data_IF_640023804747
#
_entry.id   IF_640023804747
#
_cell.length_a   1.000
_cell.length_b   1.000
_cell.length_c   1.000
_cell.angle_alpha   90.00
_cell.angle_beta   90.00
_cell.angle_gamma   90.00
#
_symmetry.space_group_name_H-M   'P 1'
#
loop_
_entity.id
_entity.type
_entity.pdbx_description
1 polymer ?
#
# COMPACT_ATOMS: atom_id res chain seq x y z
N UNK A 1 47.12 34.99 -0.06
CA UNK A 1 47.78 33.80 0.22
C UNK A 1 46.60 34.14 1.67
N UNK A 2 46.66 35.33 2.43
CA UNK A 2 45.81 34.85 3.48
C UNK A 2 44.47 34.74 3.69
N UNK A 3 43.79 35.15 2.39
CA UNK A 3 42.34 34.64 2.37
C UNK A 3 43.00 33.24 1.93
N UNK A 4 43.16 32.84 1.60
CA UNK A 4 43.18 31.02 1.26
C UNK A 4 43.59 30.23 2.54
N UNK A 5 44.22 30.64 3.60
CA UNK A 5 44.62 30.15 4.65
C UNK A 5 43.61 30.28 5.81
N UNK A 6 42.51 31.37 6.06
CA UNK A 6 41.61 31.62 6.71
C UNK A 6 40.55 30.64 6.39
N UNK A 7 40.43 30.33 5.01
CA UNK A 7 39.14 29.67 4.42
C UNK A 7 39.61 28.36 4.56
N UNK A 8 40.79 27.74 4.90
CA UNK A 8 41.37 26.09 5.43
C UNK A 8 41.02 25.99 6.97
N UNK A 9 41.34 27.12 7.50
CA UNK A 9 40.83 27.43 8.74
C UNK A 9 39.86 26.95 9.71
N UNK A 10 38.99 27.93 8.46
CA UNK A 10 37.19 27.84 8.88
C UNK A 10 36.95 26.22 8.29
N UNK A 11 37.17 25.98 7.11
CA UNK A 11 37.30 24.12 6.94
C UNK A 11 37.79 23.32 7.95
N UNK A 12 38.47 23.68 8.33
CA UNK A 12 39.01 22.82 9.58
C UNK A 12 38.36 22.77 10.50
N UNK A 13 37.73 23.79 11.67
CA UNK A 13 36.94 23.96 12.51
C UNK A 13 35.65 23.73 11.88
N UNK A 14 35.47 23.59 10.68
CA UNK A 14 33.41 22.93 10.36
C UNK A 14 34.04 21.52 10.89
N UNK A 15 34.90 20.94 10.19
CA UNK A 15 35.40 19.46 10.04
C UNK A 15 35.46 18.92 11.99
N UNK A 16 36.16 19.45 12.17
CA UNK A 16 36.36 19.82 13.52
C UNK A 16 34.84 19.53 14.39
N UNK A 17 34.15 20.04 14.32
CA UNK A 17 32.46 20.26 15.05
C UNK A 17 32.21 19.39 14.69
N UNK A 18 32.35 18.88 13.23
CA UNK A 18 31.36 18.16 12.53
C UNK A 18 31.60 16.39 13.56
N UNK A 19 32.93 16.09 13.57
CA UNK A 19 33.50 15.54 14.10
C UNK A 19 33.19 15.24 15.88
N UNK A 20 32.90 16.21 16.65
CA UNK A 20 32.87 16.02 17.65
C UNK A 20 31.37 15.66 18.10
N UNK A 21 30.23 16.04 16.60
CA UNK A 21 29.52 15.99 16.75
C UNK A 21 28.81 14.24 17.12
N UNK A 22 29.84 13.96 16.06
CA UNK A 22 30.02 12.56 15.87
C UNK A 22 30.17 11.54 17.03
N UNK A 23 31.43 11.92 17.63
CA UNK A 23 31.59 11.22 18.71
C UNK A 23 30.54 11.54 19.58
N UNK A 24 29.99 12.30 20.18
CA UNK A 24 28.62 13.00 21.08
C UNK A 24 27.84 12.01 20.93
N UNK A 25 27.40 11.66 19.50
CA UNK A 25 26.46 11.34 18.93
C UNK A 25 26.57 9.56 19.36
N UNK A 26 27.73 9.28 18.84
CA UNK A 26 28.36 7.83 19.51
C UNK A 26 28.50 7.88 21.06
N UNK A 27 28.97 8.23 21.62
CA UNK A 27 28.74 8.09 23.37
C UNK A 27 27.57 7.90 23.94
N UNK A 28 26.16 8.73 23.26
CA UNK A 28 24.84 8.80 23.52
C UNK A 28 24.44 6.81 23.31
N UNK A 29 25.08 6.83 21.77
CA UNK A 29 24.72 5.41 21.71
C UNK A 29 25.62 4.23 22.73
N UNK A 30 26.74 4.59 22.79
CA UNK A 30 27.72 3.81 23.37
C UNK A 30 27.25 3.60 25.25
N UNK A 31 26.74 4.84 25.64
CA UNK A 31 26.01 4.83 26.96
C UNK A 31 24.77 4.11 26.91
N UNK A 32 23.73 3.99 26.03
CA UNK A 32 22.58 3.10 25.71
C UNK A 32 22.69 1.73 25.74
N UNK A 33 24.42 1.27 25.36
CA UNK A 33 24.44 0.02 24.74
C UNK A 33 25.32 -0.29 25.85
N UNK A 34 25.77 0.08 27.00
CA UNK A 34 26.35 -0.47 28.15
C UNK A 34 25.43 -0.89 29.15
N UNK A 35 24.07 -0.91 29.01
CA UNK A 35 22.87 -1.80 30.02
C UNK A 35 22.69 -2.93 29.60
N UNK A 36 23.09 -3.35 28.18
CA UNK A 36 22.95 -5.03 27.61
C UNK A 36 23.96 -5.75 27.53
N UNK A 37 23.77 -7.05 28.36
CA UNK A 37 24.99 -8.01 27.75
C UNK A 37 24.68 -7.97 26.73
N UNK A 38 25.67 -8.75 25.54
CA UNK A 38 26.28 -9.17 24.50
C UNK A 38 25.00 -10.49 24.06
N UNK A 39 24.95 -11.25 25.25
CA UNK A 39 23.25 -12.03 25.32
C UNK A 39 22.57 -11.74 25.25
N UNK A 40 22.33 -10.22 25.79
CA UNK A 40 20.66 -9.21 25.79
C UNK A 40 20.62 -9.08 24.30
N UNK A 41 21.55 -8.16 23.85
CA UNK A 41 21.64 -7.61 22.56
C UNK A 41 21.25 -8.75 21.62
N UNK A 42 21.78 -10.07 21.83
CA UNK A 42 21.71 -11.62 20.37
C UNK A 42 19.89 -11.75 20.46
N UNK A 43 19.57 -11.53 22.15
CA UNK A 43 17.94 -12.36 22.01
C UNK A 43 17.35 -11.26 21.48
N UNK A 44 17.06 -9.90 21.87
CA UNK A 44 16.76 -8.40 21.65
C UNK A 44 16.50 -8.50 20.33
N UNK A 45 17.94 -8.72 19.47
CA UNK A 45 17.94 -8.72 18.15
C UNK A 45 17.34 -9.90 17.36
N UNK A 46 17.08 -10.97 18.03
CA UNK A 46 16.72 -12.59 17.63
C UNK A 46 14.74 -11.84 18.00
N UNK A 47 14.44 -11.37 18.68
CA UNK A 47 12.72 -11.28 18.68
C UNK A 47 12.50 -10.03 17.70
N UNK A 48 13.05 -8.83 17.44
CA UNK A 48 12.99 -7.97 16.52
C UNK A 48 12.80 -8.60 15.14
N UNK A 49 13.55 -9.53 14.66
CA UNK A 49 13.74 -9.59 13.41
C UNK A 49 12.33 -11.30 13.61
N UNK A 50 12.08 -11.64 14.51
CA UNK A 50 10.65 -12.59 14.92
C UNK A 50 9.63 -11.39 14.17
N UNK A 51 9.62 -10.49 15.30
CA UNK A 51 8.02 -9.19 15.39
C UNK A 51 8.83 -8.81 13.82
N UNK A 52 9.59 -8.04 12.95
CA UNK A 52 9.51 -7.72 11.56
C UNK A 52 8.82 -8.63 10.97
N UNK A 53 8.95 -10.28 10.85
CA UNK A 53 8.15 -10.80 10.43
C UNK A 53 6.88 -11.40 10.28
N UNK A 54 6.51 -11.28 11.45
CA UNK A 54 5.57 -11.49 12.07
C UNK A 54 4.54 -10.15 11.60
N UNK A 55 5.15 -9.60 11.87
CA UNK A 55 4.22 -8.24 11.95
C UNK A 55 4.46 -7.19 10.03
N UNK A 56 5.41 -8.36 9.79
CA UNK A 56 5.55 -7.59 7.73
C UNK A 56 6.26 -6.31 8.28
N UNK A 57 6.27 -5.56 9.00
CA UNK A 57 7.49 -4.06 9.08
C UNK A 57 8.51 -4.43 9.51
N UNK A 58 9.66 -4.00 8.92
CA UNK A 58 11.21 -3.70 9.26
C UNK A 58 11.72 -2.18 9.16
N UNK A 59 12.36 -1.91 10.46
CA UNK A 59 12.91 -1.07 10.54
C UNK A 59 14.31 -0.38 9.89
N UNK A 60 14.00 0.82 8.64
CA UNK A 60 15.39 0.86 7.93
C UNK A 60 16.08 1.93 8.33
N UNK A 61 15.48 3.10 9.01
CA UNK A 61 16.02 4.00 9.60
C UNK A 61 15.10 4.52 10.87
N UNK A 62 15.96 4.79 11.94
CA UNK A 62 15.93 6.03 13.28
C UNK A 62 16.44 6.79 13.33
N UNK A 63 15.88 8.41 13.51
CA UNK A 63 16.51 9.31 14.18
C UNK A 63 15.36 9.75 15.53
N UNK A 64 16.01 10.73 16.06
CA UNK A 64 15.01 11.04 16.87
C UNK A 64 14.03 12.16 16.63
N UNK A 65 13.44 12.70 15.18
CA UNK A 65 12.70 12.74 14.77
C UNK A 65 11.81 12.57 13.51
N UNK A 66 12.94 11.57 12.92
CA UNK A 66 11.93 10.67 11.83
C UNK A 66 12.59 9.28 11.60
N UNK A 67 11.24 8.52 11.86
CA UNK A 67 11.29 7.18 11.43
C UNK A 67 10.84 6.52 9.99
N UNK A 68 11.98 5.76 9.66
CA UNK A 68 11.51 5.19 8.49
C UNK A 68 11.62 3.20 7.95
N UNK A 69 10.82 3.02 8.15
CA UNK A 69 9.97 1.69 7.87
C UNK A 69 9.91 1.69 7.09
N UNK A 70 9.67 -0.07 6.70
CA UNK A 70 9.35 -0.88 4.85
C UNK A 70 8.35 -2.06 5.85
N UNK A 71 7.18 -1.52 4.77
CA UNK A 71 5.80 -2.38 5.09
C UNK A 71 6.05 -3.70 3.87
N UNK A 72 5.72 -4.62 4.17
CA UNK A 72 5.55 -6.13 3.20
C UNK A 72 6.37 -6.21 2.27
N UNK A 73 7.64 -5.20 2.07
CA UNK A 73 8.94 -4.85 1.52
C UNK A 73 8.08 -4.18 0.04
N UNK A 74 7.28 -3.74 0.33
CA UNK A 74 6.34 -2.95 -1.16
C UNK A 74 6.17 -1.61 -0.46
N UNK A 75 6.40 -0.88 0.60
CA UNK A 75 5.81 0.20 0.96
C UNK A 75 7.08 0.47 1.69
N UNK A 76 7.57 1.78 1.51
CA UNK A 76 8.45 2.67 2.25
C UNK A 76 7.24 3.86 3.24
N UNK A 77 7.09 3.57 4.43
CA UNK A 77 6.45 4.84 5.14
C UNK A 77 7.54 5.53 6.19
N UNK A 78 7.22 6.79 5.98
CA UNK A 78 8.31 7.91 6.78
C UNK A 78 7.60 8.51 7.39
N UNK A 79 7.83 8.67 9.17
CA UNK A 79 7.03 9.47 9.73
C UNK A 79 7.97 9.95 11.04
N UNK A 80 7.63 11.49 10.61
CA UNK A 80 8.15 12.65 11.07
C UNK A 80 7.19 13.34 12.56
N UNK A 81 8.12 12.86 13.58
CA UNK A 81 8.05 13.20 14.79
C UNK A 81 7.80 14.35 15.85
N UNK A 82 6.96 14.72 16.27
CA UNK A 82 7.53 16.40 17.12
C UNK A 82 8.38 15.94 18.15
N UNK A 83 9.59 16.44 17.87
CA UNK A 83 10.74 16.09 18.97
C UNK A 83 10.49 17.27 20.20
N UNK A 84 9.42 17.26 20.84
CA UNK A 84 9.31 17.88 22.09
C UNK A 84 10.32 17.00 23.02
N UNK A 85 11.01 17.13 23.36
CA UNK A 85 11.92 16.73 24.76
C UNK A 85 10.16 16.44 25.79
N UNK A 86 10.47 15.42 25.90
CA UNK A 86 10.16 14.86 27.27
C UNK A 86 9.00 13.99 27.77
N UNK A 87 8.50 12.85 26.14
CA UNK A 87 7.78 11.42 26.66
C UNK A 87 7.96 10.42 25.99
N UNK A 88 7.47 9.22 26.09
CA UNK A 88 7.80 7.85 25.66
C UNK A 88 7.49 7.68 24.31
N UNK A 89 6.38 8.76 23.95
CA UNK A 89 5.58 8.86 23.07
C UNK A 89 5.56 10.09 22.03
N UNK A 90 6.73 10.53 21.13
CA UNK A 90 6.61 11.28 20.09
C UNK A 90 5.08 11.16 19.30
N UNK A 91 4.60 12.20 19.00
CA UNK A 91 3.16 12.72 18.53
C UNK A 91 3.78 12.71 17.13
N UNK A 92 3.12 12.22 15.89
CA UNK A 92 2.86 12.07 14.76
C UNK A 92 3.21 13.92 14.36
N UNK A 93 3.56 14.24 13.41
CA UNK A 93 3.55 15.39 12.89
C UNK A 93 2.97 15.14 11.72
N UNK A 94 3.60 14.21 10.60
CA UNK A 94 3.63 13.76 8.96
C UNK A 94 4.28 12.45 8.66
N UNK A 95 3.32 12.05 8.13
CA UNK A 95 3.46 10.64 7.16
C UNK A 95 4.04 10.80 5.88
N UNK A 96 4.79 10.15 5.20
CA UNK A 96 5.16 10.26 4.11
C UNK A 96 4.59 8.61 3.69
N UNK A 97 4.07 8.27 2.38
CA UNK A 97 4.05 6.84 1.59
C UNK A 97 4.89 6.87 0.54
N UNK A 98 5.83 5.85 0.28
CA UNK A 98 5.85 5.86 -1.41
C UNK A 98 6.15 4.33 -1.62
N UNK A 99 6.17 3.95 -2.62
CA UNK A 99 6.59 2.56 -3.47
C UNK A 99 8.15 2.10 -2.83
N UNK A 100 8.66 1.28 -2.39
CA UNK A 100 9.95 0.37 -2.22
C UNK A 100 10.30 0.52 -3.20
N UNK A 101 10.01 0.39 -4.22
CA UNK A 101 10.22 -0.05 -5.98
C UNK A 101 9.92 0.38 -7.09
N UNK A 102 9.84 1.87 -7.48
CA UNK A 102 9.01 2.85 -8.12
C UNK A 102 8.84 2.23 -9.84
N UNK A 103 9.66 1.49 -10.05
CA UNK A 103 9.55 0.70 -11.44
C UNK A 103 8.58 -0.45 -11.87
N UNK A 104 8.14 -1.12 -9.97
CA UNK A 104 7.50 -2.11 -10.80
C UNK A 104 6.08 -1.59 -9.83
N UNK A 105 5.30 -0.29 -9.45
CA UNK A 105 3.82 0.32 -9.30
C UNK A 105 3.24 0.28 -10.42
N UNK A 106 2.27 -1.21 -10.66
CA UNK A 106 1.29 -1.74 -11.18
C UNK A 106 0.16 -0.45 -10.45
N UNK A 107 -0.93 0.02 -11.68
CA UNK A 107 -2.42 1.06 -11.33
C UNK A 107 -2.94 1.17 -10.16
N UNK A 108 -2.86 -0.15 -9.68
CA UNK A 108 -3.55 -0.88 -8.82
C UNK A 108 -3.07 -0.95 -7.36
N UNK A 109 -1.63 -1.01 -7.16
CA UNK A 109 -0.43 -0.67 -6.58
C UNK A 109 -0.45 1.10 -5.90
N UNK A 110 -0.13 1.78 -7.05
CA UNK A 110 -0.65 3.21 -6.90
C UNK A 110 -1.78 3.33 -6.19
N UNK A 111 -3.04 3.45 -6.77
CA UNK A 111 -4.12 3.74 -6.56
C UNK A 111 -4.02 3.67 -4.56
N UNK A 112 -4.03 2.00 -4.28
CA UNK A 112 -3.63 1.54 -3.27
C UNK A 112 -2.83 2.78 -1.98
N UNK A 113 -1.71 3.03 -2.48
CA UNK A 113 -0.26 4.45 -1.81
C UNK A 113 -1.40 5.46 -1.91
N UNK A 114 -2.00 5.70 -2.84
CA UNK A 114 -3.05 7.00 -2.50
C UNK A 114 -4.40 7.09 -1.91
N UNK A 115 -4.86 6.20 -1.86
CA UNK A 115 -5.80 5.85 -0.37
C UNK A 115 -5.27 5.60 1.17
N UNK A 116 -4.00 5.18 1.31
CA UNK A 116 -3.48 5.06 2.40
C UNK A 116 -2.73 6.64 2.60
N UNK A 117 -2.08 7.36 1.57
CA UNK A 117 -2.06 8.42 2.20
C UNK A 117 -3.31 9.58 2.31
N UNK A 118 -4.08 9.57 1.22
CA UNK A 118 -5.69 10.09 1.35
C UNK A 118 -5.99 10.17 2.85
N UNK A 119 -6.09 8.78 3.39
CA UNK A 119 -7.02 9.21 4.73
C UNK A 119 -5.85 8.96 5.71
N UNK A 120 -4.74 8.99 5.71
CA UNK A 120 -3.45 9.43 6.82
C UNK A 120 -3.40 10.59 6.99
N UNK A 121 -3.77 11.83 5.67
CA UNK A 121 -3.71 13.42 5.82
C UNK A 121 -5.12 13.23 6.61
N UNK A 122 -6.38 13.09 6.02
CA UNK A 122 -7.68 12.92 6.42
C UNK A 122 -7.65 13.17 7.95
N UNK A 123 -7.46 11.81 8.37
CA UNK A 123 -7.51 11.70 9.67
C UNK A 123 -5.82 11.01 10.33
N UNK A 124 -5.41 12.31 10.70
CA UNK A 124 -3.96 12.48 11.15
C UNK A 124 -3.62 11.84 12.33
N UNK A 125 -2.92 10.92 12.21
CA UNK A 125 -2.94 10.10 13.39
C UNK A 125 -2.27 10.60 14.59
N UNK A 126 -2.13 10.44 16.00
CA UNK A 126 -1.82 10.76 17.00
C UNK A 126 -0.30 9.82 16.94
N UNK A 127 -0.79 9.22 16.89
CA UNK A 127 0.66 8.40 17.27
C UNK A 127 1.25 7.01 16.49
N UNK A 128 2.34 6.73 16.36
CA UNK A 128 3.04 5.34 15.29
C UNK A 128 2.42 4.35 15.54
N UNK A 129 1.47 3.58 16.22
CA UNK A 129 0.84 2.52 16.17
C UNK A 129 -0.52 2.91 15.27
N UNK A 130 -0.90 3.59 15.62
CA UNK A 130 -2.42 3.97 14.52
C UNK A 130 -1.68 4.22 13.31
N UNK A 131 -0.73 4.78 13.24
CA UNK A 131 -0.31 4.72 11.26
C UNK A 131 0.35 3.60 10.70
N UNK A 132 0.83 2.32 11.82
CA UNK A 132 1.01 1.23 11.38
C UNK A 132 -0.25 0.60 11.34
N UNK A 133 -1.12 0.54 12.17
CA UNK A 133 -2.59 -0.37 12.29
C UNK A 133 -2.95 0.35 10.88
N UNK A 134 -3.48 0.99 10.33
CA UNK A 134 -4.08 2.04 9.42
C UNK A 134 -3.41 1.56 8.09
N UNK A 135 -2.39 1.82 7.70
CA UNK A 135 -1.48 1.35 7.01
C UNK A 135 -1.77 -0.11 6.37
N UNK A 136 -1.60 -1.10 7.50
CA UNK A 136 -1.55 -2.94 7.57
C UNK A 136 -3.01 -2.97 7.31
N UNK A 137 -3.84 -2.25 7.50
CA UNK A 137 -5.47 -2.08 7.51
C UNK A 137 -6.08 -1.85 5.67
N UNK A 138 -5.53 -0.84 5.25
CA UNK A 138 -6.06 -0.57 4.41
C UNK A 138 -4.97 -0.96 3.30
N UNK A 139 -4.11 -1.76 3.12
CA UNK A 139 -3.01 -2.92 2.33
C UNK A 139 -3.94 -4.00 2.44
N UNK A 140 -4.46 -4.51 3.50
CA UNK A 140 -4.83 -5.83 3.38
C UNK A 140 -6.42 -5.76 2.78
N UNK A 141 -6.98 -4.66 2.08
CA UNK A 141 -7.89 -4.58 1.21
C UNK A 141 -7.16 -5.06 -0.07
N UNK A 142 -6.17 -3.32 -0.14
CA UNK A 142 -5.41 -3.86 -1.67
C UNK A 142 -5.48 -5.29 -1.92
N UNK A 143 -4.98 -5.83 -0.95
CA UNK A 143 -3.88 -7.67 -1.03
C UNK A 143 -5.70 -8.67 -1.27
N UNK A 144 -6.91 -8.14 -1.05
CA UNK A 144 -7.96 -9.01 -1.42
C UNK A 144 -8.17 -8.57 -2.68
N UNK A 145 -7.97 -7.10 -3.08
CA UNK A 145 -8.77 -7.01 -4.25
C UNK A 145 -7.84 -7.34 -5.33
N UNK A 146 -6.85 -6.96 -5.56
CA UNK A 146 -5.44 -7.19 -5.87
C UNK A 146 -5.67 -9.30 -6.55
N UNK A 147 -5.81 -9.78 -5.53
CA UNK A 147 -5.89 -11.02 -5.44
C UNK A 147 -7.16 -11.94 -6.40
N UNK A 148 -8.24 -11.16 -6.15
CA UNK A 148 -9.64 -11.63 -7.21
C UNK A 148 -9.01 -10.79 -8.58
N UNK A 149 -8.37 -9.91 -9.20
CA UNK A 149 -7.65 -9.62 -9.97
C UNK A 149 -7.26 -10.58 -10.54
N UNK A 150 -5.89 -11.25 -9.76
CA UNK A 150 -5.10 -12.13 -10.43
C UNK A 150 -5.43 -13.29 -10.53
N UNK A 151 -6.45 -13.61 -10.36
CA UNK A 151 -7.58 -14.99 -10.30
C UNK A 151 -8.00 -14.73 -11.46
N UNK A 152 -8.70 -13.52 -11.52
CA UNK A 152 -9.78 -13.43 -12.63
C UNK A 152 -8.65 -13.43 -14.05
N UNK A 153 -7.31 -12.73 -13.95
CA UNK A 153 -6.48 -13.22 -15.03
C UNK A 153 -6.10 -14.41 -15.57
N UNK A 154 -6.20 -15.24 -14.89
CA UNK A 154 -6.13 -16.76 -15.24
C UNK A 154 -6.61 -17.21 -16.24
N UNK A 155 -8.18 -16.83 -16.21
CA UNK A 155 -9.60 -17.40 -16.99
C UNK A 155 -9.58 -16.32 -18.34
N UNK A 156 -9.30 -14.95 -17.73
CA UNK A 156 -10.04 -13.99 -18.58
C UNK A 156 -8.55 -13.61 -18.96
N UNK A 157 -8.71 -12.38 -19.78
CA UNK A 157 -7.75 -11.08 -20.46
C UNK A 157 -7.73 -9.99 -18.92
N UNK A 158 -7.37 -9.40 -18.22
CA UNK A 158 -7.94 -8.44 -17.38
C UNK A 158 -7.05 -7.00 -17.35
N UNK A 159 -7.69 -6.00 -18.07
CA UNK A 159 -7.49 -4.66 -18.24
C UNK A 159 -7.50 -3.91 -16.89
N UNK A 160 -6.49 -3.08 -16.03
CA UNK A 160 -6.74 -2.32 -15.18
C UNK A 160 -6.57 -0.92 -15.12
N UNK A 161 -7.26 0.01 -15.30
CA UNK A 161 -7.37 1.38 -15.62
C UNK A 161 -7.47 2.10 -14.41
N UNK A 162 -6.88 3.38 -13.88
CA UNK A 162 -7.65 4.34 -13.33
C UNK A 162 -8.83 4.84 -13.40
N UNK A 163 -9.96 4.88 -12.64
CA UNK A 163 -11.32 5.09 -13.29
C UNK A 163 -11.22 6.76 -13.87
N UNK A 164 -11.77 7.34 -14.75
CA UNK A 164 -11.68 8.58 -15.60
C UNK A 164 -12.30 9.22 -14.45
N UNK A 165 -13.34 9.02 -13.90
CA UNK A 165 -14.09 10.10 -12.63
C UNK A 165 -14.13 10.25 -11.77
N UNK A 166 -12.49 9.41 -11.06
CA UNK A 166 -12.53 9.81 -9.61
C UNK A 166 -11.08 10.94 -9.86
N UNK A 167 -11.01 12.11 -8.81
CA UNK A 167 -10.30 13.15 -9.15
C UNK A 167 -9.30 12.50 -8.02
N UNK A 168 -9.45 11.60 -7.33
CA UNK A 168 -8.30 10.99 -6.45
C UNK A 168 -7.50 10.01 -6.49
N UNK A 169 -7.44 9.48 -7.67
CA UNK A 169 -7.06 8.37 -7.98
C UNK A 169 -6.90 7.16 -7.14
N UNK A 170 -8.18 7.17 -6.70
CA UNK A 170 -8.40 5.72 -5.11
C UNK A 170 -9.36 4.67 -5.89
N UNK A 171 -10.18 4.53 -7.02
CA UNK A 171 -10.93 4.10 -8.08
C UNK A 171 -10.32 3.61 -9.28
N UNK A 172 -10.89 2.26 -9.55
CA UNK A 172 -9.75 1.51 -10.43
C UNK A 172 -11.09 0.55 -11.40
N UNK A 173 -10.89 1.04 -12.79
CA UNK A 173 -11.61 0.24 -13.37
C UNK A 173 -10.68 -0.87 -14.25
N UNK A 174 -11.45 -2.12 -13.53
CA UNK A 174 -11.36 -3.42 -13.93
C UNK A 174 -12.19 -4.20 -15.47
N UNK A 175 -11.66 -3.53 -16.63
CA UNK A 175 -12.37 -4.43 -17.63
C UNK A 175 -12.04 -5.94 -18.18
N UNK A 176 -13.03 -6.70 -17.67
CA UNK A 176 -12.84 -8.27 -18.31
C UNK A 176 -13.68 -8.51 -19.65
N UNK A 177 -12.73 -8.33 -20.70
CA UNK A 177 -13.23 -9.13 -22.02
C UNK A 177 -13.70 -10.57 -21.90
N UNK A 178 -15.24 -10.64 -22.25
CA UNK A 178 -16.13 -12.08 -22.14
C UNK A 178 -16.23 -12.37 -23.58
N UNK A 179 -15.72 -13.15 -24.20
CA UNK A 179 -16.42 -13.79 -25.86
C UNK A 179 -17.33 -15.34 -25.37
N UNK A 180 -18.82 -14.88 -25.87
CA UNK A 180 -19.51 -15.55 -26.22
C UNK A 180 -19.43 -16.29 -27.65
N UNK A 181 -19.33 -17.77 -27.43
CA UNK A 181 -19.18 -18.38 -28.77
C UNK A 181 -20.28 -18.95 -29.54
N UNK A 182 -21.29 -19.37 -28.77
CA UNK A 182 -22.50 -19.55 -29.14
C UNK A 182 -23.75 -18.21 -29.32
N UNK A 183 -23.54 -17.14 -28.99
CA UNK A 183 -24.13 -15.97 -29.18
C UNK A 183 -23.52 -15.16 -29.97
N UNK A 184 -22.27 -15.77 -30.46
CA UNK A 184 -21.47 -14.82 -31.29
C UNK A 184 -21.27 -13.24 -30.91
N UNK A 185 -21.12 -12.74 -29.98
CA UNK A 185 -21.16 -11.85 -28.92
C UNK A 185 -19.59 -11.62 -28.07
N UNK A 186 -19.29 -10.80 -27.88
CA UNK A 186 -18.31 -10.08 -26.98
C UNK A 186 -19.15 -8.82 -26.22
N UNK A 187 -18.57 -9.16 -24.84
CA UNK A 187 -18.86 -8.08 -24.16
C UNK A 187 -17.62 -7.73 -23.29
N UNK A 188 -17.37 -6.84 -22.46
CA UNK A 188 -16.80 -6.47 -21.41
C UNK A 188 -17.49 -5.73 -20.02
N UNK A 189 -17.04 -6.58 -19.38
CA UNK A 189 -17.52 -6.75 -17.89
C UNK A 189 -16.45 -5.80 -17.19
N UNK A 190 -17.00 -4.63 -16.70
CA UNK A 190 -16.71 -3.71 -15.98
C UNK A 190 -16.84 -3.42 -14.66
N UNK A 191 -15.53 -3.58 -13.63
CA UNK A 191 -15.56 -3.74 -12.34
C UNK A 191 -15.24 -2.40 -11.60
N UNK A 192 -15.40 -1.41 -10.87
CA UNK A 192 -15.54 -0.37 -10.62
C UNK A 192 -14.36 -0.68 -8.67
N UNK A 193 -13.49 -0.75 -8.71
CA UNK A 193 -13.05 -1.26 -7.81
C UNK A 193 -13.09 0.09 -6.66
N UNK A 194 -13.46 0.60 -6.00
CA UNK A 194 -12.83 1.44 -4.86
C UNK A 194 -12.33 0.82 -3.53
N UNK A 195 -10.73 0.96 -3.37
CA UNK A 195 -10.03 0.67 -2.49
C UNK A 195 -9.82 1.80 -1.63
N UNK A 196 -10.67 2.63 -1.16
CA UNK A 196 -11.15 3.27 -0.11
C UNK A 196 -12.58 2.54 1.26
N UNK A 197 -12.91 1.74 0.41
CA UNK A 197 -14.09 1.13 0.93
C UNK A 197 -13.60 -0.45 1.68
N UNK A 198 -14.04 -0.86 2.73
CA UNK A 198 -13.79 -2.11 3.32
C UNK A 198 -14.11 -3.12 2.71
N UNK A 199 -15.02 -3.02 1.84
CA UNK A 199 -15.25 -4.10 0.34
C UNK A 199 -15.02 -2.94 -1.01
N UNK A 200 -14.02 -3.47 -1.47
CA UNK A 200 -13.26 -2.82 -2.71
C UNK A 200 -13.98 -2.85 -4.31
N UNK A 201 -14.98 -4.04 -3.93
CA UNK A 201 -15.78 -4.35 -4.85
C UNK A 201 -17.17 -5.04 -4.36
N UNK A 202 -18.55 -3.74 -5.16
CA UNK A 202 -19.50 -3.88 -4.88
C UNK A 202 -20.65 -4.38 -6.11
N UNK A 203 -21.50 -4.85 -6.00
CA UNK A 203 -22.53 -5.14 -6.87
C UNK A 203 -23.04 -4.42 -7.76
N UNK A 204 -23.16 -3.46 -7.25
CA UNK A 204 -23.70 -1.85 -7.85
C UNK A 204 -22.69 -1.21 -8.56
N UNK A 205 -21.55 -1.77 -8.41
CA UNK A 205 -20.46 -1.18 -9.02
C UNK A 205 -19.84 -2.11 -10.91
N UNK A 206 -20.53 -3.03 -10.72
CA UNK A 206 -20.68 -3.69 -11.92
C UNK A 206 -21.20 -3.72 -13.10
N UNK A 207 -21.00 -3.47 -14.18
CA UNK A 207 -21.88 -3.29 -15.13
C UNK A 207 -21.25 -3.92 -16.82
N UNK A 208 -22.21 -4.16 -17.54
CA UNK A 208 -21.94 -5.20 -18.85
C UNK A 208 -21.95 -4.18 -19.96
N UNK A 209 -20.87 -4.04 -20.96
CA UNK A 209 -20.86 -3.25 -22.22
C UNK A 209 -20.94 -4.23 -23.18
N UNK A 210 -22.08 -4.43 -24.60
CA UNK A 210 -21.73 -5.15 -25.26
C UNK A 210 -20.80 -4.42 -26.43
N UNK A 211 -19.79 -5.27 -26.94
CA UNK A 211 -18.46 -4.68 -28.09
C UNK A 211 -19.32 -5.19 -28.74
N UNK A 212 -19.99 -6.40 -29.24
CA UNK A 212 -20.46 -6.62 -30.45
C UNK A 212 -21.37 -7.41 -30.61
N UNK A 213 -22.26 -8.08 -30.64
CA UNK A 213 -23.30 -9.34 -31.29
C UNK A 213 -24.56 -8.51 -31.11
N UNK A 214 -25.36 -10.08 -30.42
CA UNK A 214 -26.94 -9.58 -29.93
C UNK A 214 -26.91 -9.94 -28.81
N UNK A 215 -26.98 -9.19 -27.49
CA UNK A 215 -27.73 -10.27 -26.01
C UNK A 215 -28.36 -9.66 -25.00
N UNK A 216 -28.98 -10.16 -24.57
CA UNK A 216 -29.23 -9.21 -22.98
C UNK A 216 -28.11 -9.04 -22.00
N UNK A 217 -27.59 -7.77 -21.88
CA UNK A 217 -26.75 -7.21 -21.08
C UNK A 217 -26.99 -7.01 -20.07
N UNK A 218 -28.62 -6.39 -19.83
CA UNK A 218 -29.54 -6.34 -18.29
C UNK A 218 -29.34 -7.65 -17.34
N UNK A 219 -29.69 -9.00 -18.21
CA UNK A 219 -29.62 -10.07 -17.78
C UNK A 219 -28.19 -9.97 -17.18
N UNK A 220 -27.06 -10.59 -17.71
CA UNK A 220 -26.00 -10.78 -17.65
C UNK A 220 -25.48 -10.23 -16.47
N UNK A 221 -25.95 -8.57 -16.75
CA UNK A 221 -25.62 -7.79 -15.53
C UNK A 221 -26.34 -7.67 -14.34
N UNK A 222 -27.13 -8.43 -14.19
CA UNK A 222 -27.75 -9.00 -13.43
C UNK A 222 -27.64 -10.41 -12.44
N UNK A 223 -27.00 -11.21 -13.21
CA UNK A 223 -26.71 -12.40 -12.75
C UNK A 223 -25.07 -12.23 -12.69
N UNK A 224 -24.28 -11.70 -12.53
CA UNK A 224 -23.01 -11.61 -12.10
C UNK A 224 -23.16 -10.65 -10.68
N UNK A 225 -24.40 -9.66 -10.73
CA UNK A 225 -24.37 -8.87 -9.30
C UNK A 225 -25.01 -9.57 -8.58
N UNK A 226 -26.21 -10.84 -8.68
CA UNK A 226 -26.53 -11.36 -7.14
C UNK A 226 -25.65 -12.36 -7.48
N UNK A 227 -24.49 -12.89 -8.24
CA UNK A 227 -23.53 -13.98 -7.42
C UNK A 227 -22.63 -13.54 -6.80
N UNK A 228 -22.20 -11.81 -6.99
CA UNK A 228 -21.26 -11.27 -5.83
C UNK A 228 -21.78 -11.38 -4.74
N UNK A 229 -23.37 -10.82 -4.52
CA UNK A 229 -24.15 -10.62 -3.31
C UNK A 229 -24.33 -11.68 -2.42
N UNK A 230 -24.09 -13.16 -2.95
CA UNK A 230 -24.07 -14.32 -2.30
C UNK A 230 -23.25 -14.96 -1.45
N UNK A 231 -21.94 -14.10 -1.97
CA UNK A 231 -20.73 -14.24 -1.33
C UNK A 231 -19.13 -13.38 -2.07
N UNK A 232 -19.93 -12.17 -0.93
CA UNK A 232 -18.54 -10.71 -1.69
C UNK A 232 -17.46 -11.37 -0.82
N UNK A 233 -17.28 -11.89 0.13
CA UNK A 233 -15.77 -12.35 0.59
C UNK A 233 -15.01 -13.30 0.04
N UNK A 234 -15.50 -14.33 -0.45
CA UNK A 234 -15.20 -15.49 -1.22
C UNK A 234 -14.02 -14.60 -2.71
N UNK A 235 -12.66 -15.27 -2.09
CA UNK A 235 -11.31 -15.35 -3.09
C UNK A 235 -11.68 -15.22 -4.31
N UNK A 236 -12.66 -15.98 -4.45
CA UNK A 236 -13.20 -16.53 -6.15
C UNK A 236 -14.46 -15.55 -6.35
N UNK A 237 -15.10 -14.12 -5.88
CA UNK A 237 -16.12 -14.18 -6.03
C UNK A 237 -16.31 -13.80 -7.34
N UNK A 238 -15.61 -12.63 -8.07
CA UNK A 238 -15.58 -12.22 -9.33
C UNK A 238 -14.90 -13.33 -10.22
N UNK A 239 -14.37 -14.46 -10.08
CA UNK A 239 -14.23 -15.40 -11.03
C UNK A 239 -15.41 -16.21 -11.55
N UNK A 240 -15.87 -16.59 -10.34
CA UNK A 240 -17.06 -17.39 -9.91
C UNK A 240 -18.61 -16.27 -10.67
N UNK A 241 -18.58 -15.41 -10.58
CA UNK A 241 -19.70 -14.60 -10.96
C UNK A 241 -19.60 -14.18 -12.60
N UNK A 242 -18.36 -14.19 -12.92
CA UNK A 242 -17.94 -13.61 -14.45
C UNK A 242 -18.48 -15.06 -15.50
N UNK A 243 -17.76 -15.88 -14.85
CA UNK A 243 -17.63 -17.85 -15.77
C UNK A 243 -18.80 -18.09 -15.69
N UNK A 244 -20.27 -18.04 -14.36
CA UNK A 244 -21.34 -18.57 -14.27
C UNK A 244 -22.08 -17.72 -15.17
N UNK A 245 -21.64 -16.44 -15.39
CA UNK A 245 -22.53 -15.82 -16.11
C UNK A 245 -22.83 -15.95 -17.85
N UNK A 246 -21.09 -15.95 -18.03
CA UNK A 246 -20.78 -16.57 -19.47
C UNK A 246 -21.72 -18.03 -19.72
N UNK A 247 -21.63 -19.00 -18.85
CA UNK A 247 -21.30 -20.00 -18.48
C UNK A 247 -23.18 -20.28 -19.59
N UNK A 248 -23.25 -19.20 -18.57
CA UNK A 248 -25.59 -18.96 -18.57
C UNK A 248 -25.79 -18.52 -19.76
N UNK A 249 -25.06 -17.62 -19.97
CA UNK A 249 -25.43 -16.93 -21.20
C UNK A 249 -24.77 -17.53 -23.02
N UNK A 250 -24.13 -18.70 -22.70
CA UNK A 250 -23.35 -19.62 -23.82
C UNK A 250 -24.10 -20.28 -24.35
N UNK A 251 -25.27 -20.80 -23.26
CA UNK A 251 -26.08 -22.10 -23.18
C UNK A 251 -27.16 -21.78 -24.12
#
# INVERSE_FOLDING_TARGET
>A
QLARMRSRVDESYAKREQTEELIRAARVVSDQIHGCTPGEAVRLGRRIRQLETLLQWSLTNKTSTLLQLVFARTLNVAIELDGRRGGHSGTVKRVAISPARPVEASPMHMAAICVIRSHLEAHTPACVPDVLRTTARLWHVYLQARAQVDRLRLHVPVLVTPSRDDVHDTALDVVAPVLLEHAQAKVHVHVDMDLALTSPITPEHVHVELVYGHMDVNTMTHMIRSALIKDPRSPNALVYAITNAQTVMDA
#
